data_IF_159663241237
#
_entry.id   IF_159663241237
#
_cell.length_a   1.000
_cell.length_b   1.000
_cell.length_c   1.000
_cell.angle_alpha   90.00
_cell.angle_beta   90.00
_cell.angle_gamma   90.00
#
_symmetry.space_group_name_H-M   'P 1'
#
loop_
_entity.id
_entity.type
_entity.pdbx_description
1 polymer ?
#
# COMPACT_ATOMS: atom_id res chain seq x y z
N UNK A 1 -3.64 5.61 -3.17
CA UNK A 1 -2.20 5.13 -2.44
C UNK A 1 -2.14 6.08 -1.26
N UNK A 2 -1.42 5.34 -0.46
CA UNK A 2 -1.89 4.87 1.15
C UNK A 2 0.34 5.41 1.62
N UNK A 3 -0.50 6.12 2.73
CA UNK A 3 1.30 7.07 3.29
C UNK A 3 1.40 7.73 2.02
N UNK A 4 1.11 8.28 1.35
CA UNK A 4 1.22 9.16 0.30
C UNK A 4 2.17 10.43 0.78
N UNK A 5 2.11 10.89 1.31
CA UNK A 5 3.52 12.16 2.26
C UNK A 5 3.14 13.26 1.19
N UNK A 6 4.19 13.32 0.44
CA UNK A 6 4.14 14.55 -0.56
C UNK A 6 3.91 14.68 -2.09
N UNK A 7 2.48 12.96 -2.68
CA UNK A 7 2.01 12.86 -3.44
C UNK A 7 2.72 12.27 -4.33
N UNK A 8 4.04 12.09 -4.59
CA UNK A 8 4.51 11.67 -5.68
C UNK A 8 3.84 10.32 -6.55
N UNK A 9 3.70 9.21 -5.81
CA UNK A 9 2.88 8.20 -6.30
C UNK A 9 1.54 8.73 -7.08
N UNK A 10 1.06 9.57 -6.19
CA UNK A 10 -0.17 10.05 -6.90
C UNK A 10 -0.14 11.03 -8.17
N UNK A 11 1.51 11.82 -8.28
CA UNK A 11 1.65 12.35 -9.42
C UNK A 11 2.02 11.18 -10.77
N UNK A 12 2.62 10.58 -10.13
CA UNK A 12 2.97 9.07 -11.20
C UNK A 12 1.96 8.43 -11.57
N UNK A 13 0.83 8.48 -10.62
CA UNK A 13 -0.65 7.34 -11.69
C UNK A 13 -1.42 8.64 -12.81
N UNK A 14 -1.49 10.25 -11.91
CA UNK A 14 -2.28 10.81 -13.04
C UNK A 14 -1.54 11.04 -14.11
N UNK A 15 0.18 11.07 -13.93
CA UNK A 15 0.66 11.23 -15.31
C UNK A 15 0.49 10.12 -16.42
N UNK A 16 -0.11 8.56 -16.02
CA UNK A 16 -0.89 7.85 -16.70
C UNK A 16 -1.82 8.04 -16.94
N UNK A 17 -2.62 8.47 -16.98
CA UNK A 17 -4.12 9.38 -17.22
C UNK A 17 -4.91 8.57 -16.15
N UNK A 18 -4.50 8.30 -14.58
CA UNK A 18 -4.99 7.54 -13.58
C UNK A 18 -5.22 8.31 -12.35
N UNK A 19 -7.04 8.65 -12.59
CA UNK A 19 -7.47 9.04 -11.64
C UNK A 19 -6.99 8.90 -10.59
N UNK A 20 -6.30 9.62 -9.05
CA UNK A 20 -5.78 9.05 -8.00
C UNK A 20 -5.60 10.33 -7.18
N UNK A 21 -5.51 9.89 -5.44
CA UNK A 21 -5.53 10.17 -4.92
C UNK A 21 -4.97 9.89 -3.31
N UNK A 22 -4.18 10.43 -2.56
CA UNK A 22 -2.84 9.93 -1.49
C UNK A 22 -3.88 10.31 -0.53
N UNK A 23 -3.65 9.45 0.99
CA UNK A 23 -3.67 9.34 2.18
C UNK A 23 -2.84 9.79 3.25
N UNK A 24 -2.61 10.54 3.96
CA UNK A 24 -1.18 10.16 4.94
C UNK A 24 -2.15 10.75 6.43
N UNK A 25 -1.38 10.95 7.52
CA UNK A 25 -1.51 11.45 8.65
C UNK A 25 -0.99 13.08 8.51
N UNK A 26 -0.17 12.81 7.47
CA UNK A 26 0.36 14.35 7.54
C UNK A 26 0.11 14.96 5.83
N UNK A 27 -1.12 15.81 5.80
CA UNK A 27 -1.32 16.10 4.38
C UNK A 27 -0.87 16.99 3.35
N UNK A 28 -0.94 16.67 2.16
CA UNK A 28 -0.21 17.62 1.21
C UNK A 28 -1.23 18.24 0.31
N UNK A 29 -2.32 18.51 0.42
CA UNK A 29 -3.49 19.03 -0.86
C UNK A 29 -3.00 19.94 -1.62
N UNK A 30 -3.72 20.01 -3.04
CA UNK A 30 -4.74 18.90 -3.18
C UNK A 30 -4.63 17.32 -3.35
N UNK A 31 -3.30 16.99 -3.30
CA UNK A 31 -3.13 15.49 -4.07
C UNK A 31 -2.97 14.46 -2.91
N UNK A 32 -3.03 15.04 -1.20
CA UNK A 32 -3.33 13.81 -0.38
C UNK A 32 -3.98 14.00 0.36
N UNK A 33 -5.00 13.82 0.82
CA UNK A 33 -5.79 14.50 2.13
C UNK A 33 -5.42 13.61 2.86
N UNK A 34 -5.92 14.16 4.58
CA UNK A 34 -6.15 13.70 6.08
C UNK A 34 -6.56 12.19 6.34
N UNK A 35 -6.04 11.43 6.57
CA UNK A 35 -6.26 10.14 6.78
C UNK A 35 -5.48 9.19 7.73
N UNK A 36 -5.89 8.17 8.40
CA UNK A 36 -5.35 7.23 8.81
C UNK A 36 -5.06 5.75 8.00
N UNK A 37 -4.12 5.60 7.38
CA UNK A 37 -3.92 4.15 6.91
C UNK A 37 -4.45 3.01 7.83
N UNK A 38 -4.84 2.96 9.05
CA UNK A 38 -5.68 1.94 9.62
C UNK A 38 -6.89 1.64 9.66
N UNK A 39 -7.78 3.22 9.63
CA UNK A 39 -8.68 3.24 9.35
C UNK A 39 -9.05 4.38 8.32
N UNK A 40 -9.03 4.08 7.05
CA UNK A 40 -9.06 4.26 6.19
C UNK A 40 -10.60 5.79 5.60
N UNK A 41 -10.66 6.93 5.54
CA UNK A 41 -11.94 7.36 5.30
C UNK A 41 -12.26 7.68 3.92
N UNK A 42 -12.78 6.42 3.27
CA UNK A 42 -13.49 6.13 2.41
C UNK A 42 -14.23 4.61 2.18
N UNK A 43 -15.09 4.60 1.67
CA UNK A 43 -16.20 3.54 1.91
C UNK A 43 -15.80 2.29 1.09
N UNK A 44 -16.21 1.02 1.55
CA UNK A 44 -16.27 0.03 0.67
C UNK A 44 -16.02 -0.20 -1.02
N UNK A 45 -15.45 -1.20 -1.43
CA UNK A 45 -15.36 -0.99 -2.79
C UNK A 45 -14.96 0.38 -3.28
N UNK A 46 -14.16 1.07 -3.13
CA UNK A 46 -14.38 2.35 -3.61
C UNK A 46 -13.22 2.49 -5.17
N UNK A 47 -12.12 2.17 -4.86
CA UNK A 47 -11.15 1.97 -5.93
C UNK A 47 -10.52 0.94 -6.38
N UNK A 48 -9.97 0.87 -7.92
CA UNK A 48 -10.01 0.05 -8.81
C UNK A 48 -8.21 -0.34 -8.69
N UNK A 49 -7.77 0.27 -7.80
CA UNK A 49 -6.29 0.37 -7.42
C UNK A 49 -5.94 0.78 -6.18
N UNK A 50 -5.75 -0.27 -5.32
CA UNK A 50 -5.11 0.37 -4.29
C UNK A 50 -2.81 0.09 -3.90
N UNK A 51 -2.51 1.23 -3.81
CA UNK A 51 -0.96 1.33 -3.77
C UNK A 51 -0.45 1.71 -2.06
N UNK A 52 0.32 1.35 -1.65
CA UNK A 52 1.47 1.14 -0.46
C UNK A 52 2.78 1.48 -0.74
N UNK A 53 3.77 2.22 -0.22
CA UNK A 53 5.19 1.74 -0.32
C UNK A 53 5.13 1.65 1.77
N UNK A 54 4.83 1.71 2.22
CA UNK A 54 5.07 2.15 3.43
C UNK A 54 4.69 1.08 4.71
N UNK A 55 4.77 -0.06 4.61
CA UNK A 55 4.09 -1.52 5.60
C UNK A 55 5.40 -1.16 6.69
N UNK A 56 6.05 -1.27 6.51
CA UNK A 56 7.32 -1.36 7.41
C UNK A 56 7.44 0.00 8.34
N UNK A 57 6.37 0.69 7.92
CA UNK A 57 6.04 1.60 8.92
C UNK A 57 4.86 2.30 9.59
N UNK A 58 3.43 0.66 9.06
CA UNK A 58 3.03 0.44 10.01
C UNK A 58 3.21 -0.03 11.22
N UNK A 59 2.43 0.51 12.34
CA UNK A 59 2.51 0.02 13.52
C UNK A 59 1.24 -1.26 13.97
N UNK A 60 0.52 -1.26 12.47
CA UNK A 60 -0.89 -2.50 12.66
C UNK A 60 -0.62 -2.99 11.10
N UNK A 61 0.28 -3.83 10.56
CA UNK A 61 0.45 -3.92 9.35
C UNK A 61 -0.75 -5.41 8.66
N UNK A 62 -1.18 -5.44 9.69
CA UNK A 62 -2.54 -6.83 9.26
C UNK A 62 -3.59 -5.42 9.22
N UNK A 63 -3.79 -4.57 10.22
CA UNK A 63 -5.09 -3.44 9.75
C UNK A 63 -4.83 -2.47 8.66
N UNK A 64 -3.49 -2.31 8.24
CA UNK A 64 -3.36 -1.85 6.67
C UNK A 64 -3.96 -2.58 5.64
N UNK A 65 -3.44 -4.06 5.67
CA UNK A 65 -4.20 -5.24 4.81
C UNK A 65 -5.30 -4.77 4.64
N UNK A 66 -6.44 -5.47 5.65
CA UNK A 66 -7.75 -5.16 6.34
C UNK A 66 -8.31 -3.89 5.42
N UNK A 67 -7.54 -2.89 5.87
CA UNK A 67 -8.15 -1.17 5.12
C UNK A 67 -7.97 -1.66 3.62
N UNK A 68 -7.08 -2.27 3.35
CA UNK A 68 -6.41 -1.84 1.52
C UNK A 68 -7.28 -3.11 1.01
N UNK A 69 -8.07 -3.84 1.23
CA UNK A 69 -8.73 -4.95 0.76
C UNK A 69 -10.36 -4.50 0.88
N UNK A 70 -10.72 -3.59 2.06
CA UNK A 70 -11.90 -3.18 2.12
C UNK A 70 -12.35 -1.96 1.42
N UNK A 71 -11.26 -1.24 1.08
CA UNK A 71 -11.45 -0.12 0.40
C UNK A 71 -11.12 -0.43 -1.33
N UNK A 72 -10.58 -1.87 -1.78
CA UNK A 72 -10.66 -1.96 -3.29
C UNK A 72 -11.74 -3.09 -2.96
N UNK A 73 -12.32 -2.45 -4.57
CA UNK A 73 -13.45 -2.86 -5.38
C UNK A 73 -12.82 -4.89 -6.23
N UNK A 74 -13.91 -5.68 -5.46
CA UNK A 74 -13.66 -6.73 -6.19
C UNK A 74 -13.36 -6.97 -7.60
N UNK A 75 -11.87 -7.45 -8.00
CA UNK A 75 -11.37 -7.74 -9.40
C UNK A 75 -10.31 -6.47 -9.10
N UNK A 76 -10.17 -5.79 -8.13
CA UNK A 76 -9.16 -4.36 -8.20
C UNK A 76 -8.15 -4.96 -7.81
N UNK A 77 -6.93 -4.05 -7.96
CA UNK A 77 -5.63 -4.57 -8.08
C UNK A 77 -4.87 -3.91 -6.57
N UNK A 78 -4.19 -4.89 -5.61
CA UNK A 78 -3.34 -4.22 -4.37
C UNK A 78 -1.99 -4.24 -4.73
N UNK A 79 -1.61 -2.85 -4.84
CA UNK A 79 0.09 -3.48 -5.09
C UNK A 79 1.10 -2.64 -3.79
N UNK A 80 1.45 -3.58 -3.05
CA UNK A 80 2.65 -2.95 -1.98
C UNK A 80 3.82 -3.39 -2.75
N UNK A 81 4.70 -2.24 -2.26
CA UNK A 81 6.17 -2.46 -2.43
C UNK A 81 6.52 -2.07 -1.07
N UNK A 82 7.73 -3.03 -0.68
CA UNK A 82 8.03 -3.27 0.76
C UNK A 82 9.61 -3.61 1.01
N UNK A 83 10.05 -3.69 1.81
CA UNK A 83 11.31 -4.11 2.54
C UNK A 83 11.70 -4.99 2.84
N UNK A 84 12.23 -5.95 2.34
CA UNK A 84 12.50 -7.18 2.91
C UNK A 84 13.79 -7.12 3.73
N UNK A 85 14.36 -8.12 4.72
CA UNK A 85 15.10 -7.88 5.25
C UNK A 85 15.69 -6.76 6.39
N UNK A 86 16.42 -6.39 6.77
CA UNK A 86 16.98 -5.28 8.23
C UNK A 86 16.27 -4.10 7.33
N UNK A 87 15.84 -3.66 7.85
CA UNK A 87 14.79 -1.99 7.70
C UNK A 87 16.17 -1.07 7.12
N UNK A 88 16.47 -0.34 6.44
CA UNK A 88 17.27 0.26 6.13
C UNK A 88 16.88 2.20 6.70
N UNK A 89 15.60 2.39 7.37
CA UNK A 89 15.14 3.53 7.62
C UNK A 89 15.24 3.54 8.95
N UNK A 90 15.45 4.77 9.49
CA UNK A 90 15.09 5.05 11.22
C UNK A 90 14.48 4.98 11.59
N UNK A 91 12.79 5.40 10.72
CA UNK A 91 11.66 5.62 11.27
C UNK A 91 10.94 4.22 11.03
N UNK A 92 11.46 3.05 10.56
CA UNK A 92 10.81 1.84 10.41
C UNK A 92 10.40 1.30 11.66
N UNK A 93 9.48 0.52 11.83
CA UNK A 93 8.54 0.06 13.48
C UNK A 93 8.51 -0.94 13.12
N UNK A 94 8.19 -1.72 11.58
CA UNK A 94 8.03 -3.28 11.64
C UNK A 94 8.78 -3.69 10.87
N UNK A 95 9.84 -4.71 11.08
CA UNK A 95 10.62 -5.35 10.58
C UNK A 95 10.07 -6.57 9.52
N UNK A 96 10.22 -6.76 7.90
CA UNK A 96 9.86 -7.71 7.54
C UNK A 96 11.05 -8.65 6.71
N UNK A 97 11.37 -9.27 7.87
CA UNK A 97 12.36 -10.47 7.27
C UNK A 97 12.22 -11.24 6.36
N UNK A 98 10.47 -11.89 5.82
CA UNK A 98 10.54 -12.63 4.44
C UNK A 98 9.04 -11.98 4.26
N UNK A 99 8.81 -11.90 2.52
CA UNK A 99 7.42 -11.15 2.32
C UNK A 99 6.13 -12.02 2.38
N UNK A 100 6.67 -13.74 2.36
CA UNK A 100 5.25 -14.28 3.17
C UNK A 100 4.50 -13.76 4.25
N UNK A 101 5.01 -13.13 5.43
CA UNK A 101 4.78 -12.66 6.82
C UNK A 101 3.78 -11.28 6.45
N UNK A 102 3.95 -10.81 5.19
CA UNK A 102 2.82 -9.80 4.92
C UNK A 102 1.92 -10.51 3.77
N UNK A 103 2.58 -11.18 2.98
CA UNK A 103 1.56 -12.37 2.10
C UNK A 103 0.65 -12.71 2.33
N UNK A 104 0.66 -13.54 4.06
CA UNK A 104 -0.18 -14.09 4.47
C UNK A 104 -1.52 -12.85 5.22
N UNK A 105 -0.99 -12.08 5.28
CA UNK A 105 -2.22 -11.34 5.85
C UNK A 105 -3.26 -10.87 5.73
N UNK A 106 -3.02 -10.87 3.91
CA UNK A 106 -3.86 -11.07 2.60
C UNK A 106 -5.11 -12.29 2.90
N UNK A 107 -6.17 -12.07 3.64
CA UNK A 107 -7.48 -13.36 3.41
C UNK A 107 -8.80 -12.85 2.13
N UNK A 108 -8.53 -12.11 1.40
CA UNK A 108 -10.12 -11.78 0.21
C UNK A 108 -9.21 -11.68 -1.24
N UNK A 109 -7.17 -12.02 -1.08
CA UNK A 109 -6.83 -11.68 -2.18
C UNK A 109 -5.74 -12.51 -2.87
N UNK A 110 -5.69 -12.70 -4.27
CA UNK A 110 -4.94 -14.03 -4.90
C UNK A 110 -3.88 -13.16 -5.35
N UNK A 111 -2.55 -13.77 -4.78
CA UNK A 111 -1.39 -13.36 -5.75
C UNK A 111 -1.34 -13.50 -7.13
N UNK A 112 -0.83 -12.36 -7.33
CA UNK A 112 -0.45 -12.46 -8.70
C UNK A 112 0.60 -12.61 -9.17
N UNK A 113 1.71 -11.63 -8.35
CA UNK A 113 3.46 -11.63 -8.55
C UNK A 113 3.52 -10.91 -6.91
N UNK A 114 4.81 -11.78 -6.82
CA UNK A 114 5.86 -11.54 -5.73
C UNK A 114 6.73 -12.20 -6.11
N UNK A 115 8.05 -10.72 -5.83
CA UNK A 115 9.25 -11.00 -6.52
C UNK A 115 10.19 -9.59 -6.13
N UNK A 116 11.35 -9.76 -6.23
CA UNK A 116 12.64 -9.04 -5.90
C UNK A 116 12.34 -7.86 -7.03
N UNK A 117 12.41 -6.50 -6.61
CA UNK A 117 12.52 -5.42 -7.39
C UNK A 117 13.68 -5.12 -7.22
N UNK A 118 13.84 -3.70 -8.67
CA UNK A 118 15.23 -3.04 -8.40
C UNK A 118 14.66 -2.09 -7.34
N UNK A 119 16.27 -2.26 -6.03
CA UNK A 119 15.65 -0.94 -5.16
C UNK A 119 15.81 0.12 -5.79
N UNK A 120 14.47 0.73 -4.62
CA UNK A 120 14.60 2.23 -4.62
C UNK A 120 14.23 2.82 -3.33
N UNK A 121 14.96 3.55 -2.85
CA UNK A 121 14.75 4.11 -1.56
C UNK A 121 14.82 3.05 -0.07
N UNK A 122 15.28 1.90 -0.43
CA UNK A 122 15.23 0.65 0.22
C UNK A 122 14.10 -0.22 -0.08
N UNK A 123 13.16 0.20 -0.63
CA UNK A 123 12.43 -0.84 -1.42
C UNK A 123 13.16 -1.61 -1.63
N UNK A 124 12.41 -3.49 -1.63
CA UNK A 124 12.93 -4.16 -3.00
C UNK A 124 12.14 -5.16 -3.07
N UNK A 125 11.25 -5.20 -2.59
CA UNK A 125 9.91 -6.58 -2.80
C UNK A 125 8.63 -5.91 -3.30
N UNK A 126 8.07 -6.56 -4.17
CA UNK A 126 6.93 -6.39 -5.11
C UNK A 126 5.85 -7.01 -4.78
N UNK A 127 4.84 -7.25 -4.19
CA UNK A 127 3.62 -7.84 -4.00
C UNK A 127 2.59 -7.02 -5.17
N UNK A 128 1.61 -8.06 -5.74
CA UNK A 128 0.68 -7.57 -6.54
C UNK A 128 -0.40 -8.64 -6.14
N UNK A 129 -1.49 -8.24 -5.57
CA UNK A 129 -2.88 -9.03 -5.54
C UNK A 129 -4.11 -8.65 -6.25
N UNK A 130 -4.89 -9.12 -6.91
CA UNK A 130 -6.21 -9.57 -6.99
C UNK A 130 -7.15 -9.30 -6.09
N UNK A 131 -8.08 -8.56 -5.58
CA UNK A 131 -9.07 -8.98 -4.84
C UNK A 131 -9.86 -9.86 -5.44
N UNK A 132 -10.42 -10.72 -4.74
CA UNK A 132 -11.39 -12.01 -5.21
C UNK A 132 -12.96 -11.99 -4.36
N UNK A 133 -12.66 -11.47 -3.24
CA UNK A 133 -14.22 -11.69 -1.99
C UNK A 133 -14.54 -9.84 -1.45
N UNK A 134 -15.20 -9.80 -1.96
CA UNK A 134 -16.19 -8.18 -0.84
C UNK A 134 -15.83 -8.49 0.48
#
# INVERSE_FOLDING_TARGET
CLGARTGQEVKAFRNLDIESIGIDIVPNEPLVIFGDIHEIPFNNNKFDIVFTNIVDHSLYPNKLVEESERVCKKDGIIIFHITVGKATDKFGVTEILKSQSVENLFKNSKILKSQHMEPWHGLNWEIILKKISN
#
